data_IF_871055793259
#
_entry.id   IF_871055793259
#
_cell.length_a   1.000
_cell.length_b   1.000
_cell.length_c   1.000
_cell.angle_alpha   90.00
_cell.angle_beta   90.00
_cell.angle_gamma   90.00
#
_symmetry.space_group_name_H-M   'P 1'
#
loop_
_entity.id
_entity.type
_entity.pdbx_description
1 polymer ?
#
# COMPACT_ATOMS: atom_id res chain seq x y z
N UNK A 1 -16.36 -4.14 -4.75
CA UNK A 1 -14.86 -3.56 -5.00
C UNK A 1 -13.85 -4.18 -4.14
N UNK A 2 -13.26 -5.32 -4.60
CA UNK A 2 -11.75 -5.91 -3.08
C UNK A 2 -10.90 -4.88 -2.97
N UNK A 3 -9.95 -4.31 -2.64
CA UNK A 3 -9.14 -3.31 -2.00
C UNK A 3 -7.95 -4.09 -1.36
N UNK A 4 -7.15 -3.65 -1.64
CA UNK A 4 -5.32 -3.73 -1.67
C UNK A 4 -5.15 -2.10 -1.20
N UNK A 5 -4.39 -1.92 0.59
CA UNK A 5 -3.55 -0.14 0.16
C UNK A 5 -2.46 -0.90 0.91
N UNK A 6 -1.71 -0.75 0.36
CA UNK A 6 -0.07 -0.62 0.78
C UNK A 6 0.68 0.89 1.11
N UNK A 7 1.04 0.64 2.63
CA UNK A 7 1.56 2.09 3.35
C UNK A 7 0.03 3.15 3.84
N UNK A 8 -1.01 1.60 4.19
CA UNK A 8 -2.52 2.44 3.98
C UNK A 8 -1.95 3.68 5.87
N UNK A 9 -1.56 3.50 6.42
CA UNK A 9 -1.82 4.91 7.45
C UNK A 9 -3.14 4.42 8.56
N UNK A 10 -3.80 5.03 8.37
CA UNK A 10 -4.77 6.00 9.00
C UNK A 10 -6.08 4.99 8.32
N UNK A 11 -6.10 4.20 7.41
CA UNK A 11 -6.76 4.28 6.07
C UNK A 11 -7.65 5.31 5.39
N UNK A 12 -6.76 6.42 5.62
CA UNK A 12 -7.64 7.35 4.33
C UNK A 12 -8.47 7.06 3.09
N UNK A 13 -7.67 6.27 2.18
CA UNK A 13 -8.23 5.53 1.32
C UNK A 13 -9.78 5.01 1.43
N UNK A 14 -9.76 4.88 2.56
CA UNK A 14 -11.26 3.91 2.64
C UNK A 14 -12.39 4.87 2.82
N UNK A 15 -11.64 5.57 3.92
CA UNK A 15 -12.43 7.02 4.07
C UNK A 15 -13.13 7.45 2.57
N UNK A 16 -12.29 8.19 1.73
CA UNK A 16 -12.24 8.66 0.59
C UNK A 16 -12.79 7.73 -0.57
N UNK A 17 -12.89 6.31 -0.19
CA UNK A 17 -14.08 5.49 -1.14
C UNK A 17 -15.29 5.60 -0.28
N UNK A 18 -15.75 5.19 0.80
CA UNK A 18 -16.56 5.52 1.05
C UNK A 18 -17.50 7.02 0.84
N UNK A 19 -16.80 8.36 1.18
CA UNK A 19 -17.26 9.67 0.57
C UNK A 19 -17.27 9.39 -1.18
N UNK A 20 -16.92 9.01 -1.77
CA UNK A 20 -16.78 9.13 -2.93
C UNK A 20 -18.44 7.61 -3.52
N UNK A 21 -18.96 7.09 -2.80
CA UNK A 21 -19.94 6.41 -2.31
C UNK A 21 -19.51 5.20 -3.02
N UNK A 22 -18.53 4.49 -2.92
CA UNK A 22 -17.90 3.16 -3.93
C UNK A 22 -17.83 2.41 -2.66
N UNK A 23 -18.73 1.61 -3.29
CA UNK A 23 -19.19 -0.11 -2.07
C UNK A 23 -17.59 -0.69 -2.17
N UNK A 24 -17.07 -0.50 -0.53
CA UNK A 24 -15.87 -1.85 -0.61
C UNK A 24 -16.80 -2.84 0.17
N UNK A 25 -16.44 -4.20 -0.38
CA UNK A 25 -16.34 -5.51 0.14
C UNK A 25 -15.62 -6.15 1.06
N UNK A 26 -14.35 -6.26 0.68
CA UNK A 26 -13.18 -6.40 1.05
C UNK A 26 -11.94 -5.37 1.01
N UNK A 27 -11.99 -5.34 2.62
CA UNK A 27 -10.10 -4.11 2.35
C UNK A 27 -8.86 -4.68 3.19
N UNK A 28 -7.87 -5.04 2.60
CA UNK A 28 -6.89 -5.39 3.06
C UNK A 28 -6.17 -4.08 3.02
N UNK A 29 -4.86 -4.04 4.04
CA UNK A 29 -3.86 -3.31 4.34
C UNK A 29 -3.01 -3.70 5.05
N UNK A 30 -1.65 -3.11 4.41
CA UNK A 30 -0.08 -3.81 4.89
C UNK A 30 0.15 -2.18 5.13
N UNK A 31 0.12 -2.17 6.38
CA UNK A 31 0.76 -1.15 7.92
C UNK A 31 1.46 -1.82 8.69
N UNK A 32 2.65 -0.81 9.30
CA UNK A 32 3.48 -1.64 10.05
C UNK A 32 3.71 -0.12 11.59
N UNK A 33 3.05 0.59 11.45
CA UNK A 33 2.73 1.58 12.39
C UNK A 33 1.34 1.00 13.37
N UNK A 34 1.77 0.78 14.67
CA UNK A 34 0.78 0.14 15.47
C UNK A 34 -0.33 1.08 16.11
N UNK A 35 0.05 2.31 16.01
CA UNK A 35 -0.48 3.89 16.40
C UNK A 35 -1.59 3.89 14.93
N UNK A 36 -1.35 4.08 13.72
CA UNK A 36 -2.12 4.22 12.65
C UNK A 36 -2.76 2.84 12.80
N UNK A 37 -2.52 1.61 12.56
CA UNK A 37 -3.59 0.65 12.67
C UNK A 37 -4.56 0.53 13.59
N UNK A 38 -4.55 0.99 14.80
CA UNK A 38 -5.28 1.10 16.07
C UNK A 38 -6.49 2.07 15.42
N UNK A 39 -5.47 3.53 15.13
CA UNK A 39 -6.74 4.27 14.53
C UNK A 39 -7.84 3.49 13.57
N UNK A 40 -7.09 3.03 12.05
CA UNK A 40 -7.97 2.11 11.32
C UNK A 40 -8.87 1.53 11.49
N UNK A 41 -8.04 0.36 12.58
CA UNK A 41 -9.66 -0.42 13.19
C UNK A 41 -10.40 -0.53 14.07
N UNK A 42 -9.76 1.35 14.75
CA UNK A 42 -11.43 1.65 15.84
C UNK A 42 -12.32 2.11 14.73
N UNK A 43 -12.11 2.83 13.64
CA UNK A 43 -13.28 3.33 12.57
C UNK A 43 -13.51 2.01 11.77
N UNK A 44 -12.68 1.43 11.17
CA UNK A 44 -13.26 0.39 10.00
C UNK A 44 -12.48 -1.12 10.60
N UNK A 45 -13.31 -1.94 11.63
CA UNK A 45 -13.03 -3.22 12.41
C UNK A 45 -12.75 -4.06 11.22
N UNK A 46 -13.48 -4.12 9.92
CA UNK A 46 -13.67 -4.66 8.97
C UNK A 46 -12.49 -4.88 8.12
N UNK A 47 -11.46 -4.15 8.17
CA UNK A 47 -9.89 -3.99 7.66
C UNK A 47 -9.09 -5.19 8.29
N UNK A 48 -9.09 -5.74 7.21
CA UNK A 48 -7.97 -7.17 7.11
C UNK A 48 -6.63 -6.51 7.40
N UNK A 49 -5.29 -6.83 8.51
CA UNK A 49 -3.92 -5.87 8.25
C UNK A 49 -2.81 -7.44 7.75
N UNK A 50 -2.35 -7.06 6.94
CA UNK A 50 -1.59 -7.80 6.36
C UNK A 50 -0.41 -7.73 6.96
N UNK A 51 0.52 -6.35 7.50
CA UNK A 51 1.48 -6.33 8.12
C UNK A 51 2.55 -5.53 7.17
N UNK A 52 3.33 -6.02 7.24
CA UNK A 52 4.29 -5.43 6.23
C UNK A 52 4.63 -5.68 4.71
N UNK A 53 4.86 -4.71 4.12
CA UNK A 53 5.20 -5.19 2.46
C UNK A 53 5.75 -5.95 2.39
N UNK A 54 6.85 -5.24 3.35
CA UNK A 54 8.38 -6.56 2.82
C UNK A 54 8.15 -7.87 3.42
N UNK A 55 8.06 -8.21 2.44
CA UNK A 55 7.67 -9.82 2.26
C UNK A 55 6.64 -10.38 2.09
N UNK A 56 5.54 -9.31 2.15
CA UNK A 56 3.59 -9.99 1.24
C UNK A 56 4.37 -10.11 0.14
N UNK A 57 4.14 -11.51 -0.39
CA UNK A 57 3.98 -11.74 -1.44
C UNK A 57 2.61 -12.92 -1.74
N UNK A 58 2.02 -13.15 -2.69
CA UNK A 58 1.22 -14.17 -3.08
C UNK A 58 1.61 -15.58 -2.56
N UNK A 59 2.75 -16.18 -2.12
CA UNK A 59 3.07 -17.49 -1.97
C UNK A 59 3.35 -17.41 -0.45
N UNK A 60 2.86 -16.32 0.46
CA UNK A 60 3.15 -15.77 1.87
C UNK A 60 1.96 -16.44 2.61
N UNK A 61 2.13 -16.62 3.92
CA UNK A 61 1.21 -17.66 4.45
C UNK A 61 1.12 -16.63 5.95
N UNK A 62 -0.53 -16.51 6.00
CA UNK A 62 -0.91 -15.39 7.51
C UNK A 62 -1.54 -16.02 8.03
N UNK A 63 -1.65 -15.95 9.30
CA UNK A 63 -2.18 -16.64 10.12
C UNK A 63 -3.17 -16.01 11.16
N UNK A 64 -4.41 -16.19 10.47
CA UNK A 64 -5.77 -15.56 10.68
C UNK A 64 -6.48 -16.81 11.86
N UNK A 65 -7.34 -16.12 13.29
CA UNK A 65 -7.71 -17.11 13.94
C UNK A 65 -7.11 -18.82 14.41
N UNK A 66 -6.02 -18.25 14.09
CA UNK A 66 -5.01 -20.06 14.38
C UNK A 66 -4.62 -20.95 12.78
N UNK A 67 -5.24 -20.96 11.99
CA UNK A 67 -5.30 -20.72 10.42
C UNK A 67 -4.36 -20.35 9.54
N UNK A 68 -3.60 -21.08 8.49
CA UNK A 68 -2.98 -20.32 7.75
C UNK A 68 -3.72 -20.17 6.34
N UNK A 69 -3.98 -19.16 6.42
CA UNK A 69 -4.25 -18.66 4.97
C UNK A 69 -3.01 -17.87 4.05
N UNK A 70 -3.03 -18.66 2.71
CA UNK A 70 -2.28 -17.88 1.54
C UNK A 70 -2.77 -16.78 1.33
N UNK A 71 -1.79 -15.68 1.34
CA UNK A 71 -1.94 -14.35 0.82
C UNK A 71 -2.66 -14.12 -0.91
N UNK A 72 -2.61 -15.27 -1.72
CA UNK A 72 -3.01 -15.18 -3.09
C UNK A 72 -4.21 -15.78 -2.65
N UNK A 73 -5.13 -16.32 -2.42
CA UNK A 73 -6.45 -16.56 -1.88
C UNK A 73 -7.17 -15.18 -1.42
N UNK A 74 -6.34 -14.26 -0.42
CA UNK A 74 -6.71 -13.33 0.40
C UNK A 74 -6.73 -11.98 -1.02
N UNK A 75 -5.66 -12.02 -1.96
CA UNK A 75 -5.79 -11.15 -2.79
C UNK A 75 -6.62 -11.47 -4.34
N UNK A 76 -6.85 -12.58 -4.50
CA UNK A 76 -7.29 -13.36 -5.72
C UNK A 76 -8.36 -12.08 -6.30
N UNK A 77 -8.48 -11.43 -7.27
CA UNK A 77 -9.77 -10.44 -8.02
C UNK A 77 -9.46 -9.51 -7.23
N UNK A 78 -8.86 -8.82 -6.68
CA UNK A 78 -8.42 -7.55 -6.48
C UNK A 78 -8.94 -6.46 -7.80
N UNK A 79 -9.48 -5.91 -7.23
CA UNK A 79 -10.17 -4.70 -8.15
C UNK A 79 -9.52 -3.19 -8.13
N UNK A 80 -9.02 -3.06 -7.10
CA UNK A 80 -8.21 -1.57 -6.58
C UNK A 80 -6.71 -1.54 -5.68
N UNK A 81 -5.65 -1.52 -6.14
CA UNK A 81 -4.62 -1.06 -5.55
C UNK A 81 -4.55 -0.08 -5.57
N UNK A 82 -4.16 0.65 -4.04
CA UNK A 82 -4.05 2.26 -3.43
C UNK A 82 -2.81 1.73 -2.31
N UNK A 83 -1.84 2.78 -2.91
CA UNK A 83 -1.04 3.14 -1.88
C UNK A 83 0.48 4.40 -2.37
N UNK A 84 0.32 5.34 -0.84
CA UNK A 84 1.66 5.82 -0.95
C UNK A 84 3.10 5.87 -0.05
N UNK A 85 3.93 5.26 -1.53
CA UNK A 85 5.20 4.72 -0.65
C UNK A 85 6.02 6.02 -0.19
N UNK A 86 6.37 5.95 1.24
CA UNK A 86 7.44 6.67 1.76
C UNK A 86 8.40 7.77 1.26
N UNK A 87 7.61 8.96 0.89
CA UNK A 87 8.35 10.15 0.47
C UNK A 87 10.10 10.65 0.87
N UNK A 88 9.97 10.32 2.17
CA UNK A 88 10.91 11.07 3.15
C UNK A 88 12.60 11.45 2.55
N UNK A 89 12.80 10.46 1.34
CA UNK A 89 14.01 10.83 0.76
C UNK A 89 13.99 11.40 -0.90
N UNK A 90 12.34 11.80 -0.80
CA UNK A 90 12.50 12.13 -2.68
C UNK A 90 11.81 13.91 -1.93
N UNK A 91 11.43 13.89 -0.73
CA UNK A 91 11.01 15.15 0.16
C UNK A 91 12.22 16.10 -0.15
N UNK A 92 11.80 17.90 -0.84
CA UNK A 92 12.61 19.00 -0.90
C UNK A 92 13.32 19.26 0.78
N UNK A 93 12.09 19.15 1.27
CA UNK A 93 12.48 19.16 3.01
C UNK A 93 13.97 18.56 3.73
N UNK A 94 14.27 17.23 3.18
CA UNK A 94 15.17 16.31 3.44
C UNK A 94 16.79 17.00 2.59
N UNK A 95 17.77 17.52 3.42
CA UNK A 95 19.37 17.97 2.67
C UNK A 95 19.57 17.18 2.26
N UNK A 96 19.96 15.83 2.83
CA UNK A 96 20.70 14.91 2.16
C UNK A 96 19.76 13.87 1.54
N UNK A 97 19.33 14.02 0.40
CA UNK A 97 18.57 13.19 -0.55
C UNK A 97 19.23 12.20 -0.95
N UNK A 98 18.47 10.79 -0.61
CA UNK A 98 19.04 10.00 -1.66
C UNK A 98 18.40 9.46 -2.81
N UNK A 99 17.62 10.29 -3.38
CA UNK A 99 16.28 9.92 -4.30
C UNK A 99 15.37 8.22 -3.88
N UNK A 100 15.29 7.22 -4.85
CA UNK A 100 14.45 6.06 -5.20
C UNK A 100 15.94 5.44 -4.36
N UNK A 101 17.41 5.36 -4.31
CA UNK A 101 18.29 4.71 -3.92
C UNK A 101 17.91 4.95 -1.96
N UNK A 102 16.99 5.39 -1.34
CA UNK A 102 17.15 5.62 -0.11
C UNK A 102 16.42 4.37 1.05
N UNK A 103 16.73 3.94 1.84
CA UNK A 103 15.90 2.74 2.58
C UNK A 103 14.85 2.65 2.51
N UNK A 104 14.18 3.85 2.48
CA UNK A 104 12.09 3.96 2.95
C UNK A 104 11.80 5.12 1.23
N UNK A 105 12.68 5.17 0.25
CA UNK A 105 11.97 5.33 -0.59
C UNK A 105 12.02 4.17 -1.68
N UNK A 106 12.86 3.75 -1.47
CA UNK A 106 13.04 2.00 -1.88
C UNK A 106 11.78 1.10 -2.20
N UNK A 107 10.84 1.59 -0.63
CA UNK A 107 9.92 0.62 -0.88
C UNK A 107 8.56 0.61 -1.74
N UNK A 108 9.11 2.20 -2.64
CA UNK A 108 8.08 1.95 -3.68
C UNK A 108 8.39 0.93 -4.96
N UNK A 109 9.60 0.41 -4.79
CA UNK A 109 9.70 -1.02 -5.45
C UNK A 109 9.04 -1.91 -4.89
N UNK A 110 8.74 -2.33 -3.27
CA UNK A 110 7.28 -2.88 -3.43
C UNK A 110 6.35 -3.16 -3.74
N UNK A 111 6.00 -1.57 -3.82
CA UNK A 111 4.44 -1.25 -4.40
C UNK A 111 4.54 -1.77 -5.94
N UNK A 112 5.87 -1.83 -6.80
CA UNK A 112 6.06 -2.45 -7.93
C UNK A 112 5.92 -3.57 -8.28
N UNK A 113 6.95 -4.42 -6.97
CA UNK A 113 6.36 -5.60 -6.99
C UNK A 113 4.76 -6.66 -6.72
N UNK A 114 4.25 -5.89 -6.09
CA UNK A 114 2.91 -6.26 -5.25
C UNK A 114 2.03 -5.83 -6.59
N UNK A 115 1.95 -4.85 -7.04
CA UNK A 115 1.58 -4.64 -8.44
C UNK A 115 1.55 -5.68 -9.77
N UNK A 116 2.57 -6.25 -9.85
CA UNK A 116 2.80 -6.98 -10.75
C UNK A 116 2.20 -8.71 -10.74
N UNK A 117 2.61 -8.55 -9.01
CA UNK A 117 2.28 -9.73 -8.32
C UNK A 117 0.34 -10.60 -9.01
N UNK A 118 -0.21 -8.82 -8.05
CA UNK A 118 -1.86 -8.82 -7.46
C UNK A 118 -2.15 -8.76 -9.14
N UNK A 119 -1.95 -7.58 -9.79
CA UNK A 119 -2.50 -7.73 -11.42
C UNK A 119 -4.19 -7.07 -10.90
N UNK A 120 -4.20 -5.99 -10.05
CA UNK A 120 -5.81 -5.27 -9.60
C UNK A 120 -5.94 -4.98 -11.03
N UNK A 121 -7.55 -4.43 -11.49
CA UNK A 121 -8.03 -4.19 -12.58
C UNK A 121 -7.45 -2.49 -12.51
N UNK A 122 -7.42 -1.65 -11.50
CA UNK A 122 -7.03 -0.40 -11.16
C UNK A 122 -5.99 -0.01 -10.00
N UNK A 123 -5.03 0.60 -10.25
CA UNK A 123 -4.24 1.09 -9.51
C UNK A 123 -4.15 2.85 -9.27
N UNK A 124 -3.84 3.24 -8.20
CA UNK A 124 -3.53 4.24 -7.33
C UNK A 124 -2.33 4.77 -6.54
N UNK A 125 -1.07 5.80 -7.00
CA UNK A 125 0.46 5.74 -6.59
C UNK A 125 0.56 7.26 -5.98
N UNK A 126 -0.03 7.26 -4.35
CA UNK A 126 0.17 8.79 -4.46
C UNK A 126 1.62 9.09 -3.83
N UNK A 127 2.28 9.99 -4.09
CA UNK A 127 3.22 10.85 -3.45
C UNK A 127 3.64 12.11 -3.66
N UNK A 128 4.64 12.72 -2.95
CA UNK A 128 4.70 14.25 -3.24
C UNK A 128 5.04 14.79 -4.11
N UNK A 129 4.29 15.75 -4.61
CA UNK A 129 4.65 17.50 -6.06
C UNK A 129 5.96 17.47 -5.82
N UNK A 130 6.71 17.32 -5.01
CA UNK A 130 8.13 18.21 -4.90
C UNK A 130 9.01 17.23 -5.19
N UNK A 131 8.61 15.93 -5.84
CA UNK A 131 9.94 15.31 -6.31
C UNK A 131 10.56 15.65 -7.14
N UNK A 132 12.07 14.88 -7.36
CA UNK A 132 12.72 15.54 -8.60
C UNK A 132 11.86 14.85 -10.04
N UNK A 133 12.16 15.61 -11.18
CA UNK A 133 12.00 15.59 -12.18
C UNK A 133 12.57 13.73 -13.08
N UNK A 134 13.70 13.43 -12.31
CA UNK A 134 14.30 12.23 -12.38
C UNK A 134 13.17 10.94 -11.76
N UNK A 135 13.06 11.01 -10.65
CA UNK A 135 11.89 10.28 -10.05
C UNK A 135 10.81 10.31 -10.34
N UNK A 136 10.47 10.91 -10.89
CA UNK A 136 8.80 10.96 -11.52
C UNK A 136 8.83 10.45 -12.74
N UNK A 137 10.21 10.16 -13.82
CA UNK A 137 10.11 9.91 -14.94
C UNK A 137 10.50 8.31 -14.49
N UNK A 138 10.84 7.95 -13.61
CA UNK A 138 11.54 6.28 -13.06
C UNK A 138 10.52 6.02 -12.68
N UNK A 139 9.66 6.44 -12.23
CA UNK A 139 8.12 5.94 -11.43
C UNK A 139 7.01 5.53 -12.46
N UNK A 140 7.00 6.49 -13.59
CA UNK A 140 6.26 6.46 -15.00
C UNK A 140 6.89 5.49 -15.34
N UNK A 141 8.04 5.09 -15.54
CA UNK A 141 8.34 3.96 -16.63
C UNK A 141 8.41 2.88 -16.14
N UNK A 142 8.17 2.95 -14.50
CA UNK A 142 7.99 1.55 -14.10
C UNK A 142 6.48 0.89 -13.69
N UNK A 143 5.54 1.70 -13.68
CA UNK A 143 4.11 1.45 -13.72
C UNK A 143 3.45 1.26 -14.97
#
# INVERSE_FOLDING_TARGET
MKVLSLFDGISCARVALDKAEILVEEYYASEIDKYAIQVSQKNYPDIFQLGSVVGLSLGSLIIEEGEAVEVSELLEGTDLLIGGSPCQDLSIAKKDRKGLDGERSGLFWEYVRVLKEVKPKYFILENVASMPKEAKQIITEAL
#
